data_IF_802846838417
#
_entry.id   IF_802846838417
#
_cell.length_a   1.000
_cell.length_b   1.000
_cell.length_c   1.000
_cell.angle_alpha   90.00
_cell.angle_beta   90.00
_cell.angle_gamma   90.00
#
_symmetry.space_group_name_H-M   'P 1'
#
loop_
_entity.id
_entity.type
_entity.pdbx_description
1 polymer ?
#
# COMPACT_ATOMS: atom_id res chain seq x y z
N UNK A 1 -7.43 -29.18 -3.04
CA UNK A 1 -7.23 -28.85 -1.90
C UNK A 1 -7.92 -27.34 -2.62
N UNK A 2 -8.80 -26.39 -1.67
CA UNK A 2 -9.43 -25.38 -1.92
C UNK A 2 -8.87 -24.22 -0.81
N UNK A 3 -8.02 -23.39 -2.51
CA UNK A 3 -7.37 -22.42 -1.72
C UNK A 3 -7.85 -21.13 -0.77
N UNK A 4 -9.12 -21.05 -0.77
CA UNK A 4 -9.63 -20.26 0.27
C UNK A 4 -10.33 -21.03 1.32
N UNK A 5 -10.04 -22.03 1.19
CA UNK A 5 -10.26 -23.03 2.82
C UNK A 5 -8.59 -22.49 3.28
N UNK A 6 -7.57 -23.12 2.82
CA UNK A 6 -6.41 -22.80 3.22
C UNK A 6 -5.65 -21.58 3.74
N UNK A 7 -6.48 -20.95 3.03
CA UNK A 7 -5.72 -19.11 3.83
C UNK A 7 -7.09 -19.26 5.24
N UNK A 8 -8.38 -19.11 5.54
CA UNK A 8 -8.96 -19.34 6.21
C UNK A 8 -8.57 -20.09 7.25
N UNK A 9 -7.96 -20.60 7.22
CA UNK A 9 -7.62 -22.21 8.36
C UNK A 9 -6.04 -21.37 8.85
N UNK A 10 -5.77 -20.42 8.29
CA UNK A 10 -4.12 -19.20 8.35
C UNK A 10 -4.83 -18.58 8.99
N UNK A 11 -5.95 -18.02 9.10
CA UNK A 11 -6.48 -16.54 9.93
C UNK A 11 -6.32 -15.72 8.70
N UNK A 12 -6.00 -16.45 7.19
CA UNK A 12 -5.84 -14.75 6.37
C UNK A 12 -7.05 -14.46 5.60
N UNK A 13 -7.79 -13.12 5.75
CA UNK A 13 -9.17 -12.95 5.00
C UNK A 13 -8.27 -12.02 3.97
N UNK A 14 -9.19 -12.83 2.90
CA UNK A 14 -9.34 -11.94 1.73
C UNK A 14 -10.23 -10.86 1.90
N UNK A 15 -9.96 -9.63 1.57
CA UNK A 15 -10.70 -8.52 1.29
C UNK A 15 -10.85 -7.79 -0.20
N UNK A 16 -12.07 -8.18 -0.57
CA UNK A 16 -12.88 -7.37 -1.56
C UNK A 16 -12.37 -5.72 -1.97
N UNK A 17 -11.99 -5.57 -3.31
CA UNK A 17 -11.78 -4.00 -3.36
C UNK A 17 -13.43 -3.47 -4.12
N UNK A 18 -13.78 -3.05 -2.97
CA UNK A 18 -15.27 -2.36 -3.33
C UNK A 18 -15.13 -1.20 -4.17
N UNK A 19 -16.15 -0.64 -4.92
CA UNK A 19 -15.78 0.72 -5.78
C UNK A 19 -15.87 2.12 -4.85
N UNK A 20 -16.53 1.99 -3.07
CA UNK A 20 -15.84 3.16 -2.47
C UNK A 20 -14.21 3.30 -2.28
N UNK A 21 -14.02 2.06 -2.23
CA UNK A 21 -12.63 2.38 -2.20
C UNK A 21 -11.61 3.13 -3.33
N UNK A 22 -12.16 3.37 -4.71
CA UNK A 22 -11.88 3.45 -5.53
C UNK A 22 -11.30 5.21 -5.48
N UNK A 23 -12.83 5.30 -4.79
CA UNK A 23 -13.14 6.96 -4.58
C UNK A 23 -11.99 7.55 -3.57
N UNK A 24 -11.70 6.52 -2.59
CA UNK A 24 -10.33 6.74 -1.84
C UNK A 24 -8.94 6.94 -2.21
N UNK A 25 -8.65 5.73 -3.63
CA UNK A 25 -7.67 6.49 -4.37
C UNK A 25 -7.76 7.39 -5.46
N UNK A 26 -8.53 7.83 -5.72
CA UNK A 26 -8.90 9.36 -6.58
C UNK A 26 -8.32 10.47 -6.17
N UNK A 27 -9.27 10.18 -4.56
CA UNK A 27 -8.67 11.46 -3.66
C UNK A 27 -6.56 11.27 -3.01
N UNK A 28 -6.56 10.38 -2.99
CA UNK A 28 -5.12 9.94 -2.54
C UNK A 28 -4.07 10.43 -3.86
N UNK A 29 -4.64 9.83 -5.31
CA UNK A 29 -3.91 10.63 -6.19
C UNK A 29 -3.95 12.16 -6.20
N UNK A 30 -5.26 12.61 -6.56
CA UNK A 30 -5.47 14.17 -6.30
C UNK A 30 -4.83 15.24 -5.25
N UNK A 31 -4.36 14.44 -3.99
CA UNK A 31 -3.16 14.79 -2.96
C UNK A 31 -1.97 15.10 -3.50
N UNK A 32 -1.32 13.95 -4.13
CA UNK A 32 -0.09 13.71 -4.39
C UNK A 32 0.11 14.55 -5.85
N UNK A 33 -0.76 13.99 -7.02
CA UNK A 33 -0.58 14.52 -8.47
C UNK A 33 -1.17 15.53 -8.50
N UNK A 34 -0.91 17.06 -9.41
CA UNK A 34 -1.81 18.07 -9.15
C UNK A 34 -2.65 18.29 -10.79
N UNK A 35 -2.04 17.18 -11.60
CA UNK A 35 -2.29 17.33 -13.15
C UNK A 35 -2.67 15.35 -13.41
N UNK A 36 -3.65 14.76 -14.20
CA UNK A 36 -3.75 13.68 -14.82
C UNK A 36 -2.61 13.29 -15.82
N UNK A 37 -1.70 14.43 -16.15
CA UNK A 37 -0.54 14.27 -16.58
C UNK A 37 0.54 13.57 -15.88
N UNK A 38 0.68 14.51 -14.76
CA UNK A 38 1.56 14.28 -13.76
C UNK A 38 1.20 12.56 -13.17
N UNK A 39 0.06 12.63 -13.02
CA UNK A 39 -0.37 11.01 -12.21
C UNK A 39 0.51 9.75 -13.56
N UNK A 40 -0.40 10.00 -14.68
CA UNK A 40 0.30 9.08 -15.95
C UNK A 40 1.18 8.92 -15.90
N UNK A 41 2.16 10.06 -15.81
CA UNK A 41 3.81 9.95 -16.40
C UNK A 41 4.70 9.46 -14.66
N UNK A 42 3.99 9.60 -13.93
CA UNK A 42 4.59 8.46 -12.46
C UNK A 42 3.82 7.40 -12.84
N UNK A 43 2.74 6.64 -13.23
CA UNK A 43 2.77 5.67 -13.56
C UNK A 43 3.38 4.77 -14.78
N UNK A 44 3.79 5.84 -15.68
CA UNK A 44 4.45 4.93 -16.88
C UNK A 44 5.69 5.10 -16.15
N UNK A 45 6.37 5.86 -15.69
CA UNK A 45 7.62 5.68 -15.05
C UNK A 45 7.69 4.61 -13.88
N UNK A 46 6.83 4.34 -13.08
CA UNK A 46 6.55 3.30 -12.17
C UNK A 46 6.69 1.07 -12.71
N UNK A 47 5.86 1.72 -13.74
CA UNK A 47 6.17 0.72 -15.20
C UNK A 47 6.99 0.37 -15.59
N UNK A 48 7.69 1.16 -16.21
CA UNK A 48 9.37 0.60 -16.74
C UNK A 48 10.55 0.32 -15.50
N UNK A 49 10.14 1.58 -14.24
CA UNK A 49 11.40 0.69 -13.31
C UNK A 49 11.08 -0.57 -12.90
N UNK A 50 9.74 -1.03 -12.96
CA UNK A 50 9.91 -2.71 -13.04
C UNK A 50 10.17 -3.42 -13.40
N UNK A 51 10.66 -3.07 -14.89
CA UNK A 51 11.27 -4.02 -15.66
C UNK A 51 12.39 -3.36 -16.15
N UNK A 52 13.27 -3.18 -14.78
CA UNK A 52 15.12 -2.93 -14.41
C UNK A 52 15.60 -1.47 -15.21
N UNK A 53 14.35 -0.86 -15.65
CA UNK A 53 14.82 0.31 -16.31
C UNK A 53 15.20 0.99 -15.51
N UNK A 54 16.47 2.47 -15.15
CA UNK A 54 16.69 3.23 -14.74
C UNK A 54 16.11 4.70 -15.28
N UNK A 55 16.30 5.91 -14.94
CA UNK A 55 15.63 6.91 -15.31
C UNK A 55 16.15 7.17 -16.23
N UNK A 56 17.51 7.08 -16.76
CA UNK A 56 18.32 8.01 -18.12
C UNK A 56 17.27 7.25 -18.86
N UNK A 57 17.17 5.83 -19.21
CA UNK A 57 16.85 4.82 -20.32
C UNK A 57 15.40 5.16 -19.96
N UNK A 58 14.63 5.32 -19.22
CA UNK A 58 12.97 6.14 -19.03
C UNK A 58 13.19 6.94 -19.71
N UNK A 59 13.53 8.21 -20.25
CA UNK A 59 13.80 9.23 -20.41
C UNK A 59 13.73 9.19 -22.30
N UNK A 60 14.34 8.54 -22.64
CA UNK A 60 14.86 7.39 -24.11
C UNK A 60 13.05 7.26 -24.55
N UNK A 61 12.49 6.71 -24.29
CA UNK A 61 11.82 5.76 -24.12
C UNK A 61 9.95 6.77 -24.58
N UNK A 62 9.63 6.38 -25.76
CA UNK A 62 8.49 8.03 -25.84
C UNK A 62 6.86 6.70 -25.01
N UNK A 63 5.93 7.60 -24.43
CA UNK A 63 4.89 7.15 -24.12
C UNK A 63 4.52 8.32 -22.97
N UNK A 64 2.99 7.86 -23.21
CA UNK A 64 1.64 9.14 -22.18
C UNK A 64 1.69 8.45 -21.05
N UNK A 65 1.35 7.25 -20.76
CA UNK A 65 1.40 6.72 -19.31
C UNK A 65 -0.60 6.77 -19.20
N UNK A 66 -1.55 6.48 -20.46
CA UNK A 66 -2.30 6.94 -20.38
C UNK A 66 -3.20 5.41 -20.09
N UNK A 67 -1.91 4.61 -20.94
CA UNK A 67 -2.67 2.89 -20.13
C UNK A 67 -1.96 1.92 -19.32
N UNK A 68 -1.31 3.03 -19.11
CA UNK A 68 -0.28 2.16 -17.51
C UNK A 68 -1.68 2.43 -16.44
N UNK A 69 -2.03 0.98 -15.61
CA UNK A 69 -2.80 0.86 -14.91
C UNK A 69 -2.19 1.34 -13.29
N UNK A 70 -3.00 1.55 -12.68
CA UNK A 70 -2.50 1.81 -11.12
C UNK A 70 -1.87 0.56 -10.00
N UNK A 71 -0.77 1.15 -10.25
CA UNK A 71 -0.14 -0.25 -8.87
C UNK A 71 -0.89 -1.08 -8.24
N UNK A 72 -0.79 -1.72 -7.77
CA UNK A 72 -1.53 -3.17 -6.22
C UNK A 72 -1.34 -2.04 -5.14
N UNK A 73 0.05 -1.13 -5.08
CA UNK A 73 0.22 -0.51 -3.69
C UNK A 73 -1.03 0.71 -4.20
N UNK A 74 -1.29 1.00 -4.93
CA UNK A 74 -2.14 2.34 -4.47
C UNK A 74 -4.01 1.35 -4.02
N UNK A 75 -4.28 0.43 -4.81
CA UNK A 75 -5.24 -0.10 -4.14
C UNK A 75 -4.80 -0.43 -2.74
N UNK A 76 -3.73 -0.80 -2.46
CA UNK A 76 -3.80 -1.24 -0.96
C UNK A 76 -3.69 0.04 0.16
N UNK A 77 -3.21 1.29 -0.73
CA UNK A 77 -3.35 2.38 0.34
C UNK A 77 -4.51 3.17 0.59
N UNK A 78 -5.89 2.89 -0.68
CA UNK A 78 -7.08 2.75 -0.72
C UNK A 78 -7.68 2.30 0.10
N UNK A 79 -7.33 1.33 0.22
CA UNK A 79 -8.46 0.21 0.89
C UNK A 79 -8.01 0.39 2.56
N UNK A 80 -6.74 0.84 2.88
CA UNK A 80 -6.19 0.73 4.27
C UNK A 80 -7.08 2.18 4.76
N UNK A 81 -6.87 3.37 3.96
CA UNK A 81 -6.89 4.79 4.09
C UNK A 81 -8.60 4.23 4.42
N UNK A 82 -9.75 3.07 3.37
CA UNK A 82 -11.27 3.61 3.62
C UNK A 82 -11.27 2.87 4.73
N UNK A 83 -10.57 1.40 4.86
CA UNK A 83 -11.08 0.53 6.11
C UNK A 83 -10.51 0.87 7.75
N UNK A 84 -9.85 2.59 7.73
CA UNK A 84 -9.23 3.18 8.95
C UNK A 84 -8.09 2.04 9.41
N UNK A 85 -7.38 1.11 8.73
CA UNK A 85 -6.75 0.10 9.08
C UNK A 85 -5.12 0.85 8.92
N UNK A 86 -4.53 0.29 9.91
CA UNK A 86 -3.10 0.46 9.86
C UNK A 86 -2.57 -0.66 9.21
N UNK A 87 -1.61 0.24 7.93
CA UNK A 87 -0.72 -0.78 7.34
C UNK A 87 1.01 -0.75 7.57
N UNK A 88 0.75 -2.51 7.90
CA UNK A 88 2.11 -2.64 8.45
C UNK A 88 2.76 -3.16 7.20
N UNK A 89 3.86 -2.09 6.35
CA UNK A 89 5.09 -2.10 5.66
C UNK A 89 6.32 -1.88 6.08
N UNK A 90 7.12 -2.41 5.51
CA UNK A 90 8.50 -1.52 5.59
C UNK A 90 8.70 -0.75 4.35
N UNK A 91 7.77 -0.26 3.35
CA UNK A 91 7.66 0.04 1.99
C UNK A 91 7.67 1.92 1.97
N UNK A 92 8.39 2.30 2.07
CA UNK A 92 8.65 3.95 1.35
C UNK A 92 8.15 4.65 0.24
N UNK A 93 7.56 3.87 -0.58
CA UNK A 93 7.16 4.36 -2.10
C UNK A 93 5.80 5.76 -1.72
N UNK A 94 6.11 6.09 -2.77
CA UNK A 94 4.84 7.64 -2.78
C UNK A 94 3.69 6.84 -2.59
N UNK A 95 3.41 5.70 -2.83
CA UNK A 95 1.34 5.28 -2.98
C UNK A 95 1.50 5.18 -1.72
N UNK A 96 2.31 5.04 -0.70
CA UNK A 96 1.75 5.13 0.81
C UNK A 96 2.40 6.47 1.54
N UNK A 97 2.45 7.64 1.14
CA UNK A 97 2.97 8.58 1.64
C UNK A 97 1.91 9.01 2.23
N UNK A 98 0.55 9.55 1.91
CA UNK A 98 -0.15 9.71 2.66
C UNK A 98 -1.59 8.78 3.58
N UNK A 99 -0.54 7.44 3.98
CA UNK A 99 -1.82 6.76 4.44
C UNK A 99 -1.13 6.57 5.89
N UNK A 100 -1.77 5.94 7.23
CA UNK A 100 -1.27 5.38 8.75
C UNK A 100 -0.54 4.50 8.27
N UNK A 101 0.63 4.15 8.23
CA UNK A 101 2.02 2.85 8.15
C UNK A 101 3.04 3.13 9.30
N UNK A 102 3.38 1.54 9.64
CA UNK A 102 4.06 1.23 10.43
C UNK A 102 4.92 -0.05 10.18
N UNK A 103 6.30 0.33 10.72
CA UNK A 103 6.69 -1.48 10.31
C UNK A 103 6.64 -2.59 10.90
N UNK A 104 6.66 -4.03 10.83
CA UNK A 104 6.47 -5.19 11.33
C UNK A 104 7.17 -5.09 13.08
N UNK A 105 8.51 -4.86 12.27
CA UNK A 105 9.42 -4.66 13.65
C UNK A 105 8.57 -3.70 15.22
N UNK A 106 8.36 -2.45 14.62
CA UNK A 106 8.29 -1.10 15.12
C UNK A 106 6.82 -2.51 16.09
N UNK A 107 5.51 -2.76 15.03
CA UNK A 107 4.35 -2.97 15.48
C UNK A 107 4.89 -4.30 17.05
N UNK A 108 5.80 -5.07 16.18
CA UNK A 108 6.44 -6.23 17.08
C UNK A 108 7.15 -5.44 18.62
N UNK A 109 7.40 -4.48 18.40
CA UNK A 109 7.79 -4.13 19.88
C UNK A 109 7.15 -3.42 20.60
N UNK A 110 6.04 -2.94 19.92
CA UNK A 110 4.82 -2.66 20.56
C UNK A 110 4.04 -3.25 21.65
N UNK A 111 3.97 -4.43 21.09
CA UNK A 111 2.66 -6.07 21.27
C UNK A 111 4.08 -5.89 22.66
N UNK A 112 5.31 -6.30 22.63
CA UNK A 112 6.21 -7.10 23.56
C UNK A 112 6.35 -5.87 24.65
N UNK A 113 6.03 -4.10 24.39
CA UNK A 113 5.93 -3.93 25.83
C UNK A 113 4.62 -3.75 26.69
N UNK A 114 3.54 -4.13 25.79
CA UNK A 114 2.28 -4.05 26.32
C UNK A 114 2.01 -5.60 27.20
N UNK A 115 2.56 -6.38 26.53
CA UNK A 115 2.93 -7.76 27.48
C UNK A 115 3.31 -7.91 28.54
N UNK A 116 4.50 -6.96 28.76
CA UNK A 116 5.31 -7.01 30.12
C UNK A 116 4.63 -5.97 30.73
N UNK A 117 4.19 -4.89 30.32
CA UNK A 117 3.24 -4.21 31.24
C UNK A 117 1.94 -5.06 32.25
N UNK A 118 1.10 -5.84 31.11
CA UNK A 118 -0.24 -6.30 31.82
C UNK A 118 0.37 -7.53 32.57
N UNK A 119 1.54 -7.76 32.51
CA UNK A 119 2.22 -8.98 33.58
C UNK A 119 2.52 -8.42 34.77
N UNK A 120 2.77 -7.42 34.77
CA UNK A 120 3.52 -6.43 35.90
C UNK A 120 2.26 -6.26 36.89
N UNK A 121 0.97 -6.17 36.17
CA UNK A 121 -0.08 -5.34 36.72
C UNK A 121 -0.88 -6.77 37.47
N UNK A 122 -0.30 -7.57 36.92
CA UNK A 122 -0.72 -8.97 37.61
C UNK A 122 -0.10 -9.82 38.53
N UNK A 123 0.94 -9.26 38.88
CA UNK A 123 1.52 -9.60 40.30
C UNK A 123 1.64 -9.01 41.30
N UNK A 124 1.02 -7.59 40.81
CA UNK A 124 0.21 -6.80 41.89
C UNK A 124 -0.37 -6.90 42.80
#
# INVERSE_FOLDING_TARGET
>A
MNIIKGLTDKGIRIASFEPHHADIVADLVGEQFPTTQTWRTFKRNRCLACLGLNKDQITLIQGSGKTCGATVDWLIAGYAKAEGCLLVTGDTREEFKNIMKTTLEHLESAVEQLLQEATKVSTT
#
